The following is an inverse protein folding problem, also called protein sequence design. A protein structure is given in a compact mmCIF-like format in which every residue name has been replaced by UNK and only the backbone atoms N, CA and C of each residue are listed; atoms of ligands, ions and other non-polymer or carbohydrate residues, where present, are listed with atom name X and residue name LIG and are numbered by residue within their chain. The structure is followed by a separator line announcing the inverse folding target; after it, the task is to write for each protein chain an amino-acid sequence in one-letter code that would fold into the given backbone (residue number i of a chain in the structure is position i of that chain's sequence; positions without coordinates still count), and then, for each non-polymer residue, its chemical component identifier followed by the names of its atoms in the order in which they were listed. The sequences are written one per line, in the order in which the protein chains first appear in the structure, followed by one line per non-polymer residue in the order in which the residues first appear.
data_IF_652452519925
#
_entry.id   IF_652452519925
#
_cell.length_a   1.000
_cell.length_b   1.000
_cell.length_c   1.000
_cell.angle_alpha   90.00
_cell.angle_beta   90.00
_cell.angle_gamma   90.00
#
_symmetry.space_group_name_H-M   'P 1'
#
loop_
_entity.id
_entity.type
_entity.pdbx_description
1 polymer ?
#
# COMPACT_ATOMS: atom_id res chain seq x y z
N UNK A 1 85.63 -27.59 21.68
CA UNK A 1 84.21 -27.92 21.91
C UNK A 1 83.03 -26.55 22.41
N UNK A 2 82.56 -26.22 21.76
CA UNK A 2 81.33 -25.42 21.48
C UNK A 2 80.50 -24.40 20.41
N UNK A 3 80.21 -25.20 19.35
CA UNK A 3 79.42 -24.98 18.05
C UNK A 3 78.43 -25.78 18.01
N UNK A 4 78.38 -26.93 18.52
CA UNK A 4 77.21 -27.63 18.42
C UNK A 4 75.42 -27.21 18.69
N UNK A 5 75.58 -27.06 20.27
CA UNK A 5 74.54 -26.18 20.81
C UNK A 5 73.85 -25.43 20.17
N UNK A 6 74.53 -24.58 19.99
CA UNK A 6 73.86 -23.04 19.19
C UNK A 6 73.18 -23.33 18.15
N UNK A 7 74.15 -24.31 17.46
CA UNK A 7 72.98 -24.48 15.91
C UNK A 7 72.04 -25.10 16.42
N UNK A 8 71.57 -25.85 17.05
CA UNK A 8 70.46 -26.33 17.64
C UNK A 8 68.87 -25.68 17.61
N UNK A 9 69.30 -24.70 18.36
CA UNK A 9 69.18 -23.63 18.86
C UNK A 9 68.29 -22.90 17.98
N UNK A 10 69.27 -22.29 17.07
CA UNK A 10 69.04 -21.59 15.67
C UNK A 10 68.10 -22.19 15.10
N UNK A 11 68.24 -23.38 14.62
CA UNK A 11 67.54 -24.51 13.72
C UNK A 11 65.98 -24.43 13.97
N UNK A 12 65.54 -24.88 15.48
CA UNK A 12 64.45 -24.89 16.06
C UNK A 12 63.69 -23.60 16.29
N UNK A 13 64.52 -22.41 16.39
CA UNK A 13 63.60 -21.27 16.62
C UNK A 13 62.98 -19.95 14.81
N UNK A 14 64.19 -21.10 14.16
CA UNK A 14 63.71 -20.74 12.43
C UNK A 14 62.75 -21.71 11.91
N UNK A 15 62.58 -22.87 12.58
CA UNK A 15 61.57 -23.53 11.54
C UNK A 15 59.73 -23.31 13.03
N UNK A 16 60.66 -23.16 14.27
CA UNK A 16 59.21 -22.08 14.90
C UNK A 16 58.36 -20.89 14.30
N UNK A 17 58.91 -20.14 13.93
CA UNK A 17 58.88 -18.71 12.91
C UNK A 17 58.01 -19.18 11.85
N UNK A 18 58.99 -20.35 11.04
CA UNK A 18 58.35 -20.87 9.86
C UNK A 18 56.38 -21.23 9.63
N UNK A 19 56.28 -22.25 11.02
CA UNK A 19 55.26 -22.51 11.42
C UNK A 19 53.98 -22.00 11.46
N UNK A 20 54.75 -20.75 12.41
CA UNK A 20 53.81 -19.62 13.08
C UNK A 20 53.50 -18.61 11.60
N UNK A 21 54.23 -18.46 10.94
CA UNK A 21 53.96 -17.53 8.95
C UNK A 21 53.07 -18.32 8.57
N UNK A 22 53.06 -20.16 8.40
CA UNK A 22 51.85 -20.60 7.80
C UNK A 22 51.03 -21.06 8.67
N UNK A 23 50.46 -20.58 10.08
CA UNK A 23 49.42 -20.85 10.49
C UNK A 23 48.86 -19.21 10.11
N UNK A 24 49.41 -18.12 9.90
CA UNK A 24 49.09 -16.69 9.88
C UNK A 24 48.32 -16.72 8.60
N UNK A 25 49.04 -17.28 7.41
CA UNK A 25 48.72 -17.65 5.83
C UNK A 25 47.85 -18.24 5.82
N UNK A 26 47.22 -19.21 6.37
CA UNK A 26 46.09 -19.67 6.12
C UNK A 26 45.14 -19.46 6.87
N UNK A 27 44.95 -18.68 8.05
CA UNK A 27 44.17 -17.83 8.72
C UNK A 27 43.88 -17.07 7.86
N UNK A 28 44.53 -16.28 7.03
CA UNK A 28 44.30 -14.91 6.13
C UNK A 28 43.83 -14.96 5.12
N UNK A 29 44.22 -16.79 4.64
CA UNK A 29 43.05 -16.93 3.13
C UNK A 29 42.09 -17.47 3.70
N UNK A 30 41.51 -17.87 5.09
CA UNK A 30 40.72 -18.84 5.25
C UNK A 30 39.42 -17.40 5.13
N UNK A 31 40.16 -16.36 5.61
CA UNK A 31 39.22 -14.86 5.91
C UNK A 31 39.11 -14.21 4.65
N UNK A 32 39.86 -14.00 4.26
CA UNK A 32 40.15 -13.74 2.19
C UNK A 32 39.06 -14.54 1.65
N UNK A 33 38.90 -15.83 1.79
CA UNK A 33 37.80 -17.04 0.93
C UNK A 33 36.42 -16.62 1.66
N UNK A 34 36.44 -16.36 2.59
CA UNK A 34 34.93 -15.60 3.81
C UNK A 34 34.16 -14.49 2.92
N UNK A 35 35.39 -13.64 2.48
CA UNK A 35 34.88 -11.92 2.00
C UNK A 35 34.59 -12.81 0.61
N UNK A 36 35.30 -13.62 -0.23
CA UNK A 36 34.57 -13.82 -1.78
C UNK A 36 33.16 -14.76 -1.78
N UNK A 37 32.33 -15.06 -0.69
CA UNK A 37 30.96 -15.80 -1.13
C UNK A 37 30.45 -15.16 -1.18
N UNK A 38 29.62 -14.77 -2.21
CA UNK A 38 28.60 -13.79 -2.44
C UNK A 38 27.09 -14.35 -1.72
N UNK A 39 27.15 -12.83 -1.18
CA UNK A 39 25.43 -12.87 0.09
C UNK A 39 25.03 -13.03 -1.25
N UNK A 40 24.21 -14.35 -1.42
CA UNK A 40 22.65 -14.70 -1.89
C UNK A 40 21.38 -13.89 -1.18
N UNK A 41 21.26 -12.70 -1.43
CA UNK A 41 20.65 -11.78 -1.22
C UNK A 41 19.07 -12.97 -1.66
N UNK A 42 18.46 -13.78 -1.16
CA UNK A 42 17.06 -14.24 -1.18
C UNK A 42 15.75 -13.01 -1.05
N UNK A 43 15.75 -12.32 -2.28
CA UNK A 43 14.98 -11.46 -1.97
C UNK A 43 13.57 -12.49 -1.47
N UNK A 44 13.20 -12.13 -0.51
CA UNK A 44 12.18 -12.35 0.52
C UNK A 44 10.78 -11.88 -0.81
N UNK A 45 9.87 -13.41 -0.81
CA UNK A 45 8.51 -12.80 -1.71
C UNK A 45 7.84 -11.92 -0.84
N UNK A 46 7.42 -10.87 -1.13
CA UNK A 46 6.66 -9.63 -0.46
C UNK A 46 5.83 -10.24 0.77
N UNK A 47 5.41 -11.44 0.35
CA UNK A 47 4.78 -12.17 1.70
C UNK A 47 3.39 -12.10 2.37
N UNK A 48 2.85 -10.48 2.17
CA UNK A 48 2.03 -10.35 2.95
C UNK A 48 0.98 -10.62 2.27
N UNK A 49 -0.89 -10.30 2.85
CA UNK A 49 -1.72 -10.33 1.46
C UNK A 49 -1.72 -9.51 0.78
N UNK A 50 -1.57 -9.32 -0.78
CA UNK A 50 -2.10 -8.48 -1.39
C UNK A 50 -3.17 -7.77 -1.65
N UNK A 51 -3.38 -6.85 -1.85
CA UNK A 51 -4.33 -6.06 -2.27
C UNK A 51 -5.39 -5.49 -0.74
N UNK A 52 -6.90 -5.10 -0.79
CA UNK A 52 -7.44 -4.70 0.22
C UNK A 52 -7.83 -5.95 1.11
N UNK A 53 -6.77 -5.26 2.49
CA UNK A 53 -7.65 -6.20 4.05
C UNK A 53 -8.35 -5.63 4.31
N UNK A 54 -9.19 -6.79 4.61
CA UNK A 54 -10.53 -5.88 5.75
C UNK A 54 -9.76 -5.79 6.95
N UNK A 55 -10.60 -4.24 7.51
CA UNK A 55 -10.15 -3.99 8.15
C UNK A 55 -11.54 -3.41 9.21
N UNK A 56 -11.45 -3.09 10.69
CA UNK A 56 -12.91 -2.56 11.08
C UNK A 56 -12.54 -1.64 11.82
N UNK A 57 -13.04 -0.62 11.02
CA UNK A 57 -12.85 1.29 11.49
C UNK A 57 -13.60 1.43 12.39
N UNK A 58 -13.47 1.68 13.41
CA UNK A 58 -14.55 2.16 14.25
C UNK A 58 -14.38 3.63 14.61
N UNK A 59 -15.75 4.19 14.36
CA UNK A 59 -15.81 5.45 14.23
C UNK A 59 -15.38 6.55 15.08
N UNK A 60 -14.50 7.62 14.84
CA UNK A 60 -13.84 8.34 15.76
C UNK A 60 -14.31 9.27 16.82
N UNK A 61 -14.35 8.78 18.20
CA UNK A 61 -14.99 10.08 19.03
C UNK A 61 -14.14 11.17 19.44
N UNK A 62 -13.79 11.45 18.68
CA UNK A 62 -12.45 12.73 18.79
C UNK A 62 -12.95 13.85 17.88
N UNK A 63 -14.08 13.48 16.99
CA UNK A 63 -14.21 14.22 15.73
C UNK A 63 -15.19 15.97 15.93
N UNK A 64 -15.00 16.49 15.05
CA UNK A 64 -15.64 17.61 15.56
C UNK A 64 -17.05 17.61 14.91
N UNK A 65 -17.11 16.62 13.75
CA UNK A 65 -18.27 16.49 12.87
C UNK A 65 -18.44 15.36 12.27
N UNK A 66 -19.91 14.42 12.54
CA UNK A 66 -19.49 12.98 11.56
C UNK A 66 -20.50 12.89 10.81
N UNK A 67 -20.54 12.94 9.68
CA UNK A 67 -21.78 12.52 8.99
C UNK A 67 -21.64 11.10 8.19
N UNK A 68 -22.57 10.49 8.43
CA UNK A 68 -22.82 8.83 7.97
C UNK A 68 -23.81 9.75 6.32
N UNK A 69 -23.39 8.96 5.62
CA UNK A 69 -23.23 8.39 4.18
C UNK A 69 -23.50 7.50 3.45
N UNK A 70 -25.01 7.38 2.69
CA UNK A 70 -25.34 5.42 2.03
C UNK A 70 -25.23 5.83 0.62
N UNK A 71 -24.96 4.94 -0.13
CA UNK A 71 -25.54 4.99 -1.41
C UNK A 71 -27.09 5.40 -2.24
N UNK A 72 -27.76 4.71 -0.88
CA UNK A 72 -29.03 5.12 -0.85
C UNK A 72 -29.58 6.27 0.02
N UNK A 73 -28.18 6.75 0.45
CA UNK A 73 -28.76 7.82 1.68
C UNK A 73 -30.00 9.08 0.83
N UNK A 74 -30.20 9.73 1.63
CA UNK A 74 -31.49 10.90 1.60
C UNK A 74 -30.78 12.40 0.81
N UNK A 75 -30.72 12.78 0.04
CA UNK A 75 -29.75 14.12 -0.16
C UNK A 75 -30.39 15.28 0.55
N UNK A 76 -31.84 14.87 1.23
CA UNK A 76 -32.70 16.11 2.38
C UNK A 76 -32.06 15.98 3.57
N UNK A 77 -31.38 14.57 4.02
CA UNK A 77 -30.90 14.68 5.07
C UNK A 77 -29.57 15.05 5.49
N UNK A 78 -29.70 15.40 6.64
CA UNK A 78 -28.16 16.26 7.45
C UNK A 78 -26.99 15.21 7.58
N UNK A 79 -27.12 14.02 7.26
CA UNK A 79 -26.50 12.69 8.22
C UNK A 79 -25.29 12.98 9.21
N UNK A 80 -26.48 12.91 10.13
CA UNK A 80 -25.90 13.56 11.41
C UNK A 80 -26.03 12.10 12.48
N UNK A 81 -27.33 11.22 11.70
CA UNK A 81 -27.31 10.23 12.69
C UNK A 81 -27.33 8.73 11.55
N UNK A 82 -26.67 7.79 12.25
CA UNK A 82 -26.44 6.32 11.59
C UNK A 82 -27.57 5.84 10.83
N UNK A 83 -28.65 5.94 11.47
CA UNK A 83 -29.83 5.87 10.81
C UNK A 83 -30.90 6.43 9.45
N UNK A 84 -30.19 7.56 9.33
CA UNK A 84 -30.46 8.41 8.56
C UNK A 84 -29.58 9.26 7.55
N UNK A 85 -28.57 8.30 6.85
CA UNK A 85 -27.60 8.75 6.21
C UNK A 85 -28.01 9.59 4.85
N UNK A 86 -27.24 10.41 4.37
CA UNK A 86 -27.26 11.52 3.36
C UNK A 86 -26.49 10.70 2.25
N UNK A 87 -26.28 11.42 0.98
CA UNK A 87 -25.35 11.34 0.17
C UNK A 87 -24.01 11.73 0.31
N UNK A 88 -23.08 11.30 -0.63
CA UNK A 88 -21.72 11.42 -0.36
C UNK A 88 -21.61 13.37 -0.90
N UNK A 89 -22.36 13.31 -2.08
CA UNK A 89 -22.37 14.90 -3.03
C UNK A 89 -22.88 15.74 -1.89
N UNK A 90 -24.14 15.41 -0.92
CA UNK A 90 -24.34 16.34 -0.18
C UNK A 90 -23.66 16.61 1.13
N UNK A 91 -23.26 16.06 1.34
CA UNK A 91 -21.98 16.26 2.55
C UNK A 91 -20.77 16.77 1.82
N UNK A 92 -20.79 16.40 0.83
CA UNK A 92 -19.51 17.88 0.01
C UNK A 92 -19.45 18.95 -0.46
N UNK A 93 -21.00 19.25 -0.05
CA UNK A 93 -21.19 21.08 -0.34
C UNK A 93 -21.12 21.77 1.17
N UNK A 94 -21.19 20.87 2.32
CA UNK A 94 -21.34 21.53 3.42
C UNK A 94 -19.74 21.10 4.28
N UNK A 95 -18.67 19.86 4.28
CA UNK A 95 -18.16 19.71 5.12
C UNK A 95 -17.04 20.75 5.04
N UNK A 96 -16.46 20.55 6.51
CA UNK A 96 -15.18 21.17 6.58
C UNK A 96 -14.14 20.25 7.36
N UNK A 97 -12.93 20.92 7.06
CA UNK A 97 -11.20 20.60 7.48
C UNK A 97 -11.93 20.10 8.74
N UNK A 98 -11.20 18.74 9.67
CA UNK A 98 -11.57 18.25 10.51
C UNK A 98 -13.19 17.48 11.33
N UNK A 99 -13.91 17.43 9.77
CA UNK A 99 -14.92 16.68 9.93
C UNK A 99 -14.41 15.16 9.40
N UNK A 100 -15.87 14.26 9.86
CA UNK A 100 -15.38 12.85 9.45
C UNK A 100 -16.37 12.10 8.63
N UNK A 101 -16.52 11.83 7.97
CA UNK A 101 -17.63 11.01 6.59
C UNK A 101 -17.13 9.25 7.00
N UNK A 102 -18.52 8.99 7.85
CA UNK A 102 -18.41 7.76 7.82
C UNK A 102 -19.09 7.08 6.60
N UNK A 103 -18.67 6.23 5.38
CA UNK A 103 -19.31 5.61 4.47
C UNK A 103 -19.78 4.42 4.79
N UNK A 104 -21.21 3.98 4.71
CA UNK A 104 -22.13 2.99 4.48
C UNK A 104 -21.60 1.98 3.49
N UNK A 105 -21.78 0.81 3.59
CA UNK A 105 -21.57 -0.05 2.41
C UNK A 105 -22.04 0.13 1.40
N UNK A 106 -21.42 -0.66 -0.40
CA UNK A 106 -22.25 -0.73 -1.13
C UNK A 106 -21.52 0.31 -2.36
N UNK A 107 -22.17 0.34 -3.30
CA UNK A 107 -21.55 1.20 -4.83
C UNK A 107 -21.91 3.04 -4.68
N UNK A 108 -20.85 3.72 -4.59
CA UNK A 108 -20.63 5.12 -4.39
C UNK A 108 -20.97 5.54 -5.68
N UNK A 109 -21.52 5.58 -7.03
CA UNK A 109 -21.25 6.13 -8.32
C UNK A 109 -21.07 7.91 -8.72
N UNK A 110 -20.41 8.28 -7.87
CA UNK A 110 -19.53 9.21 -7.90
C UNK A 110 -18.78 9.72 -8.46
N UNK A 111 -18.66 11.32 -8.79
CA UNK A 111 -17.03 11.67 -9.86
C UNK A 111 -17.05 13.17 -9.50
N UNK A 112 -15.73 13.57 -10.07
CA UNK A 112 -15.06 15.23 -9.85
C UNK A 112 -15.43 15.28 -8.34
N UNK A 113 -15.41 14.57 -7.44
CA UNK A 113 -14.82 15.37 -6.39
C UNK A 113 -14.15 15.70 -5.77
N UNK A 114 -14.07 17.15 -5.79
CA UNK A 114 -13.12 18.22 -5.41
C UNK A 114 -13.02 19.08 -4.49
N UNK A 115 -12.14 19.06 -3.77
CA UNK A 115 -11.86 19.37 -2.22
C UNK A 115 -10.36 19.84 -1.98
N UNK A 116 -10.26 20.76 -1.34
CA UNK A 116 -8.92 21.46 -0.43
C UNK A 116 -8.96 21.46 0.84
N UNK A 117 -9.75 20.66 1.78
CA UNK A 117 -9.77 20.22 2.84
C UNK A 117 -9.31 19.30 4.03
N UNK A 118 -8.96 19.19 4.52
CA UNK A 118 -8.42 18.34 5.53
C UNK A 118 -9.74 17.28 6.04
N UNK A 119 -10.28 16.25 5.24
CA UNK A 119 -11.42 15.36 5.73
C UNK A 119 -10.92 13.98 5.78
N UNK A 120 -11.33 13.38 7.03
CA UNK A 120 -11.43 11.74 6.95
C UNK A 120 -12.74 11.05 6.58
N UNK A 121 -12.38 10.31 5.42
CA UNK A 121 -12.80 9.63 4.89
C UNK A 121 -13.06 8.21 5.49
N UNK A 122 -13.67 7.13 6.02
CA UNK A 122 -13.30 5.75 6.17
C UNK A 122 -14.93 5.23 5.89
N UNK A 123 -14.72 3.82 5.72
CA UNK A 123 -15.80 2.93 6.03
C UNK A 123 -16.56 2.68 7.66
N UNK A 124 -17.96 2.49 7.50
CA UNK A 124 -18.36 1.83 9.01
C UNK A 124 -17.96 0.38 9.18
N UNK A 125 -17.16 0.47 10.38
CA UNK A 125 -16.93 -0.72 10.74
C UNK A 125 -16.14 -1.80 9.95
N UNK A 126 -16.66 -2.82 9.65
CA UNK A 126 -16.01 -3.37 8.61
C UNK A 126 -16.57 -3.93 7.16
N UNK A 127 -18.04 -2.96 7.13
CA UNK A 127 -18.30 -2.20 5.48
C UNK A 127 -17.62 -2.09 4.55
N UNK A 128 -18.26 -2.55 3.07
CA UNK A 128 -17.51 -2.04 2.03
C UNK A 128 -17.92 -1.13 1.56
N UNK A 129 -17.61 -0.09 1.06
CA UNK A 129 -17.91 1.13 0.29
C UNK A 129 -17.01 0.97 -0.39
N UNK A 130 -17.62 1.27 -2.35
CA UNK A 130 -16.99 1.10 -3.72
C UNK A 130 -16.72 2.29 -4.18
N UNK A 131 -16.25 3.16 -4.37
CA UNK A 131 -15.97 4.24 -5.33
C UNK A 131 -15.79 3.81 -6.68
N UNK A 132 -17.13 4.27 -7.55
CA UNK A 132 -17.26 4.16 -8.93
C UNK A 132 -17.18 5.06 -9.55
N UNK A 133 -16.64 6.02 -10.71
CA UNK A 133 -16.25 6.82 -11.74
C UNK A 133 -16.80 6.11 -12.92
N UNK A 134 -18.08 5.12 -12.71
CA UNK A 134 -18.80 4.48 -13.77
C UNK A 134 -20.11 4.96 -13.50
N UNK A 135 -21.25 4.79 -14.60
CA UNK A 135 -22.24 5.11 -14.56
C UNK A 135 -23.11 3.63 -14.82
N UNK A 136 -24.12 3.67 -14.64
CA UNK A 136 -25.02 2.02 -15.62
C UNK A 136 -25.63 2.63 -16.65
N UNK A 137 -25.23 2.05 -17.56
CA UNK A 137 -25.53 1.98 -18.98
C UNK A 137 -27.34 0.94 -18.67
N UNK A 138 -28.26 2.21 -19.15
CA UNK A 138 -29.91 0.91 -18.71
C UNK A 138 -30.25 1.43 -20.15
N UNK A 139 -31.99 1.05 -20.14
CA UNK A 139 -32.79 1.13 -21.52
C UNK A 139 -31.65 0.84 -22.77
N UNK A 140 -31.22 -0.50 -22.93
CA UNK A 140 -30.65 -1.39 -24.02
C UNK A 140 -31.24 -1.46 -25.32
N UNK A 141 -31.15 -0.96 -26.71
CA UNK A 141 -32.30 -0.85 -27.58
C UNK A 141 -31.19 -2.04 -28.82
N UNK A 142 -31.69 -3.40 -29.06
CA UNK A 142 -30.79 -4.13 -29.69
C UNK A 142 -31.60 -3.77 -31.62
N UNK A 143 -30.43 -3.48 -32.14
CA UNK A 143 -29.99 -3.07 -33.75
C UNK A 143 -30.17 -4.39 -34.37
N UNK A 144 -30.13 -5.22 -34.10
CA UNK A 144 -29.83 -7.12 -34.71
C UNK A 144 -28.11 -7.01 -35.29
N UNK A 145 -28.11 -7.97 -35.81
CA UNK A 145 -26.82 -8.61 -35.75
C UNK A 145 -25.89 -8.72 -34.50
N UNK A 146 -25.78 -8.67 -33.43
CA UNK A 146 -25.23 -8.70 -31.94
C UNK A 146 -24.77 -6.96 -31.35
N UNK A 147 -25.80 -6.35 -32.50
CA UNK A 147 -25.09 -4.63 -31.72
C UNK A 147 -26.30 -4.17 -31.19
N UNK A 148 -25.99 -3.38 -30.01
CA UNK A 148 -26.69 -2.91 -28.92
C UNK A 148 -26.20 -1.41 -28.87
N UNK A 149 -27.28 -0.79 -28.50
CA UNK A 149 -27.25 0.80 -28.30
C UNK A 149 -28.13 1.55 -27.24
N UNK A 150 -27.36 2.53 -26.89
CA UNK A 150 -27.84 3.27 -25.43
C UNK A 150 -28.00 4.49 -25.44
N UNK A 151 -29.22 5.48 -25.33
CA UNK A 151 -28.85 7.13 -25.16
C UNK A 151 -28.11 7.38 -23.70
N UNK A 152 -27.56 7.98 -23.50
CA UNK A 152 -26.77 8.89 -22.63
C UNK A 152 -26.88 10.51 -22.55
N UNK A 153 -27.76 10.92 -21.15
CA UNK A 153 -27.58 12.30 -21.40
C UNK A 153 -26.24 12.53 -20.82
N UNK A 154 -26.18 11.84 -20.09
CA UNK A 154 -23.62 12.59 -19.71
C UNK A 154 -23.46 12.43 -20.93
N UNK A 155 -22.53 13.25 -21.06
CA UNK A 155 -21.26 13.41 -22.25
C UNK A 155 -20.00 12.80 -21.37
N UNK A 156 -19.50 11.74 -21.60
CA UNK A 156 -18.11 11.57 -21.17
C UNK A 156 -16.76 11.82 -21.57
N UNK A 157 -15.88 12.15 -21.43
CA UNK A 157 -14.85 12.54 -22.17
C UNK A 157 -14.27 11.92 -23.08
N UNK A 158 -14.14 12.25 -24.41
CA UNK A 158 -13.74 11.16 -25.64
C UNK A 158 -12.20 10.50 -25.20
N UNK A 159 -11.55 11.26 -24.59
CA UNK A 159 -10.45 11.26 -23.75
C UNK A 159 -9.63 11.34 -22.28
N UNK A 160 -8.68 10.66 -21.95
CA UNK A 160 -8.70 10.93 -20.95
C UNK A 160 -8.20 12.17 -20.43
N UNK A 161 -8.20 12.78 -19.17
CA UNK A 161 -7.61 14.13 -18.50
C UNK A 161 -6.04 14.40 -19.08
N UNK A 162 -5.48 15.17 -19.08
CA UNK A 162 -4.11 15.74 -19.64
C UNK A 162 -3.14 15.31 -18.19
N UNK A 163 -3.87 15.19 -17.29
CA UNK A 163 -2.44 14.08 -15.53
C UNK A 163 -2.93 12.89 -15.81
N UNK A 164 -3.44 12.23 -16.33
CA UNK A 164 -2.84 10.77 -17.22
C UNK A 164 -2.82 10.25 -18.39
N UNK A 165 -1.28 10.22 -17.78
CA UNK A 165 -0.09 9.75 -19.00
C UNK A 165 0.38 8.79 -18.69
#
# INVERSE_FOLDING_TARGET
MKSTHTSIKIHNLVNSKKNLKDKISKILFLILLSLLIPKFSIAQPSGGPYGPIQQNYKVPSNSKNIYYVAPDGKSEENGKSFSNPTTLESVFKVIKSGDVIILRGGNYRTGNLIFNQSITMQPYNDELPVLKGTKVAKDWNNLGNGLWTTHWEDLFPSKPDDWWR
#
